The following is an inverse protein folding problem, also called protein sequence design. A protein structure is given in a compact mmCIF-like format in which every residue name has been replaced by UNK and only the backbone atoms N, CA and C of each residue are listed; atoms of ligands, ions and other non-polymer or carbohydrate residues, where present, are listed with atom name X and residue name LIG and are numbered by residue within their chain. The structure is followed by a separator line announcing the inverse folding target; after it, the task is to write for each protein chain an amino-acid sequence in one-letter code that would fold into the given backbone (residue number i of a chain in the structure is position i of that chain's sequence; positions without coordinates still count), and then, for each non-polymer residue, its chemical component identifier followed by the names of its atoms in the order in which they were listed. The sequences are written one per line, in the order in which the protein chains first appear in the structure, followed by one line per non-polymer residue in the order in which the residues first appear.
data_IF_103959470428
#
_entry.id   IF_103959470428
#
_cell.length_a   1.000
_cell.length_b   1.000
_cell.length_c   1.000
_cell.angle_alpha   90.00
_cell.angle_beta   90.00
_cell.angle_gamma   90.00
#
_symmetry.space_group_name_H-M   'P 1'
#
loop_
_entity.id
_entity.type
_entity.pdbx_description
1 polymer ?
#
# COMPACT_ATOMS: atom_id res chain seq x y z
N UNK A 1 -8.84 -17.56 2.52
CA UNK A 1 -8.50 -17.26 3.44
C UNK A 1 -9.05 -15.60 4.03
N UNK A 2 -9.23 -15.76 5.23
CA UNK A 2 -10.44 -14.33 5.55
C UNK A 2 -10.10 -12.74 5.87
N UNK A 3 -10.86 -12.04 5.14
CA UNK A 3 -10.16 -10.72 4.81
C UNK A 3 -10.53 -10.04 6.70
N UNK A 4 -10.16 -10.54 7.55
CA UNK A 4 -9.77 -9.92 8.55
C UNK A 4 -9.94 -8.51 8.97
N UNK A 5 -9.79 -7.60 7.99
CA UNK A 5 -10.08 -5.82 8.39
C UNK A 5 -9.99 -5.20 7.11
N UNK A 6 -10.52 -5.59 5.97
CA UNK A 6 -10.86 -5.13 4.53
C UNK A 6 -9.66 -4.90 3.95
N UNK A 7 -8.46 -5.74 3.78
CA UNK A 7 -7.37 -5.88 3.23
C UNK A 7 -6.84 -7.34 2.78
N UNK A 8 -5.88 -7.80 1.75
CA UNK A 8 -5.75 -9.45 1.43
C UNK A 8 -4.48 -9.19 0.69
N UNK A 9 -3.55 -9.57 1.05
CA UNK A 9 -2.01 -9.70 0.56
C UNK A 9 -2.35 -10.30 -0.87
N UNK A 10 -0.99 -9.89 -1.84
CA UNK A 10 -0.99 -9.93 -3.16
C UNK A 10 -0.26 -10.80 -3.49
N UNK A 11 0.51 -11.89 -3.89
CA UNK A 11 1.78 -12.02 -3.97
C UNK A 11 2.42 -11.66 -4.98
N UNK A 12 3.57 -11.36 -5.04
CA UNK A 12 4.38 -10.95 -6.37
C UNK A 12 5.18 -12.24 -7.02
N UNK A 13 5.03 -12.56 -8.09
CA UNK A 13 5.79 -13.44 -8.90
C UNK A 13 7.34 -13.25 -8.92
N UNK A 14 7.83 -14.13 -8.39
CA UNK A 14 9.25 -13.63 -8.53
C UNK A 14 10.02 -12.64 -7.94
N UNK A 15 9.13 -11.71 -7.42
CA UNK A 15 9.68 -10.43 -6.53
C UNK A 15 9.52 -10.89 -4.57
N UNK A 16 10.24 -11.29 -4.12
CA UNK A 16 9.66 -11.20 -2.86
C UNK A 16 10.19 -10.12 -2.40
N UNK A 17 10.91 -9.31 -2.88
CA UNK A 17 10.63 -7.68 -2.41
C UNK A 17 10.03 -6.58 -2.99
N UNK A 18 9.07 -7.22 -3.12
CA UNK A 18 7.71 -6.53 -3.38
C UNK A 18 6.81 -6.94 -2.39
N UNK A 19 5.94 -6.43 -1.51
CA UNK A 19 5.25 -6.66 -0.89
C UNK A 19 3.58 -5.89 -1.33
N UNK A 20 2.56 -6.60 -1.54
CA UNK A 20 1.19 -5.85 -2.42
C UNK A 20 0.25 -6.15 -1.56
N UNK A 21 -0.54 -5.24 -1.63
CA UNK A 21 -2.13 -5.69 -0.53
C UNK A 21 -3.09 -5.09 -1.85
N UNK A 22 -4.39 -5.71 -1.28
CA UNK A 22 -5.77 -5.63 -2.08
C UNK A 22 -6.47 -4.88 -0.64
N UNK A 23 -6.98 -3.60 -1.07
CA UNK A 23 -7.69 -2.92 0.07
C UNK A 23 -9.07 -3.39 -0.64
N UNK A 24 -10.50 -4.27 0.16
CA UNK A 24 -11.57 -4.57 -0.41
C UNK A 24 -12.36 -3.92 -0.04
N UNK A 25 -12.16 -2.46 0.58
CA UNK A 25 -13.22 -1.89 1.67
C UNK A 25 -12.58 -0.84 3.03
N UNK A 26 -13.31 -0.95 3.86
CA UNK A 26 -12.79 0.42 4.83
C UNK A 26 -11.49 -0.36 6.05
N UNK A 27 -10.80 0.16 5.49
CA UNK A 27 -9.30 -0.03 6.45
C UNK A 27 -9.73 0.67 7.71
N UNK A 28 -10.61 -0.38 8.95
CA UNK A 28 -10.35 0.07 10.12
C UNK A 28 -9.10 0.57 10.74
N UNK A 29 -9.20 0.85 12.44
CA UNK A 29 -7.63 0.77 13.10
C UNK A 29 -7.02 0.00 13.43
N UNK A 30 -7.13 -1.49 13.30
CA UNK A 30 -7.31 -2.63 13.64
C UNK A 30 -6.47 -3.23 12.44
N UNK A 31 -6.96 -2.68 11.05
CA UNK A 31 -6.91 -3.00 9.87
C UNK A 31 -5.64 -2.55 9.16
N UNK A 32 -5.55 -0.80 9.92
CA UNK A 32 -3.98 -0.38 9.96
C UNK A 32 -3.31 -0.38 10.35
N UNK A 33 -3.45 -1.21 11.58
CA UNK A 33 -2.42 -1.73 12.54
C UNK A 33 -1.45 -2.85 11.85
N UNK A 34 -2.84 -3.89 11.63
CA UNK A 34 -2.61 -5.08 11.20
C UNK A 34 -1.52 -4.98 9.63
N UNK A 35 -1.91 -3.97 8.89
CA UNK A 35 -0.67 -3.89 7.78
C UNK A 35 0.22 -3.20 7.93
N UNK A 36 0.49 -2.21 8.92
CA UNK A 36 1.67 -1.85 9.46
C UNK A 36 2.38 -2.91 9.86
N UNK A 37 2.31 -3.74 10.91
CA UNK A 37 3.05 -4.74 11.68
C UNK A 37 3.65 -5.71 10.59
N UNK A 38 2.27 -6.13 9.84
CA UNK A 38 2.65 -6.97 8.62
C UNK A 38 3.97 -6.72 7.69
N UNK A 39 4.16 -5.03 7.38
CA UNK A 39 4.52 -4.23 6.46
C UNK A 39 6.15 -4.54 7.00
N UNK A 40 6.15 -3.83 8.43
CA UNK A 40 7.18 -4.12 9.08
C UNK A 40 8.03 -4.85 9.47
N UNK A 41 7.01 -6.19 9.79
CA UNK A 41 7.60 -7.68 9.66
C UNK A 41 8.48 -8.08 8.54
N UNK A 42 7.79 -8.11 7.42
CA UNK A 42 8.25 -7.98 5.96
C UNK A 42 10.07 -7.28 5.84
N UNK A 43 9.83 -5.64 5.91
CA UNK A 43 10.86 -5.04 5.59
C UNK A 43 11.95 -5.33 6.83
N UNK A 44 11.51 -6.05 7.89
CA UNK A 44 12.77 -6.79 8.56
C UNK A 44 13.37 -8.18 8.46
N UNK A 45 12.76 -8.44 7.33
CA UNK A 45 12.79 -9.95 6.73
C UNK A 45 14.12 -9.73 5.62
N UNK A 46 14.00 -8.20 4.91
CA UNK A 46 14.24 -7.92 4.08
C UNK A 46 15.99 -7.77 3.78
N UNK A 47 16.82 -8.35 2.77
CA UNK A 47 18.05 -7.76 2.90
C UNK A 47 18.53 -6.63 2.28
N UNK A 48 17.63 -5.78 2.02
CA UNK A 48 17.82 -4.98 1.14
C UNK A 48 16.39 -3.83 1.32
N UNK A 49 16.09 -3.41 0.30
CA UNK A 49 15.27 -2.17 -0.09
C UNK A 49 13.99 -3.12 -0.42
N UNK A 50 12.69 -2.63 -0.57
CA UNK A 50 11.84 -3.50 -0.84
C UNK A 50 10.44 -2.46 -1.46
N UNK A 51 9.62 -2.50 -2.19
CA UNK A 51 8.69 -1.83 -2.92
C UNK A 51 7.32 -2.26 -2.23
N UNK A 52 6.28 -1.33 -1.29
CA UNK A 52 4.82 -2.07 -0.96
C UNK A 52 4.01 -1.38 -2.28
N UNK A 53 3.10 -2.04 -2.42
CA UNK A 53 1.79 -1.89 -3.24
C UNK A 53 1.23 -1.08 -2.93
N UNK A 54 -0.34 -1.16 -2.63
CA UNK A 54 -1.53 -0.89 -2.15
C UNK A 54 -2.76 -0.55 -3.61
N UNK A 55 -2.96 -2.14 -3.53
CA UNK A 55 -4.30 -1.47 -5.28
C UNK A 55 -5.45 -1.90 -4.33
N UNK A 56 -6.27 -0.57 -4.20
CA UNK A 56 -7.46 -0.64 -3.53
C UNK A 56 -8.67 -0.99 -5.07
N UNK A 57 -9.44 -1.65 -4.31
CA UNK A 57 -10.71 -1.94 -4.92
C UNK A 57 -11.77 -0.91 -5.01
N UNK A 58 -11.92 -0.44 -6.16
CA UNK A 58 -12.82 0.88 -6.24
C UNK A 58 -14.25 0.66 -5.76
N UNK A 59 -14.67 0.71 -4.14
CA UNK A 59 -15.84 0.71 -4.21
C UNK A 59 -15.93 2.23 -4.61
N UNK A 60 -17.54 2.70 -4.97
CA UNK A 60 -17.56 4.22 -5.75
C UNK A 60 -17.69 4.78 -4.46
N UNK A 61 -16.84 6.06 -5.49
CA UNK A 61 -16.60 7.42 -4.45
C UNK A 61 -17.35 7.76 -4.03
N UNK A 62 -18.70 7.70 -3.61
CA UNK A 62 -19.55 7.94 -2.74
C UNK A 62 -19.90 6.74 -1.60
N UNK A 63 -19.00 5.44 -1.99
CA UNK A 63 -19.50 3.98 -0.66
C UNK A 63 -18.53 4.24 0.05
N UNK A 64 -16.70 4.71 -0.11
CA UNK A 64 -16.26 5.10 1.00
C UNK A 64 -16.13 6.27 1.91
N UNK A 65 -16.70 5.50 2.96
CA UNK A 65 -16.61 6.92 4.14
C UNK A 65 -15.56 8.18 4.10
N UNK A 66 -16.04 9.07 3.96
CA UNK A 66 -15.15 10.20 3.81
C UNK A 66 -13.93 10.38 4.97
N UNK A 67 -13.22 9.58 5.45
CA UNK A 67 -12.14 9.50 6.29
C UNK A 67 -11.45 8.35 6.53
N UNK A 68 -11.52 7.22 5.67
CA UNK A 68 -11.55 5.74 6.02
C UNK A 68 -9.61 5.59 5.37
N UNK A 69 -8.84 6.10 4.51
CA UNK A 69 -7.55 5.97 4.68
C UNK A 69 -6.99 7.00 4.99
N UNK A 70 -6.33 6.95 6.24
CA UNK A 70 -5.23 8.17 6.83
C UNK A 70 -3.82 7.58 6.71
N UNK A 71 -3.02 8.43 5.87
CA UNK A 71 -2.19 8.15 5.41
C UNK A 71 -1.25 8.91 6.86
N UNK A 72 -1.68 9.60 7.25
CA UNK A 72 -0.79 10.11 8.32
C UNK A 72 -0.75 9.03 9.92
N UNK A 73 -1.75 8.47 9.80
CA UNK A 73 -1.48 7.36 11.06
C UNK A 73 -0.80 6.07 10.42
N UNK A 74 -1.15 5.70 8.80
CA UNK A 74 -0.24 4.46 8.29
C UNK A 74 0.98 5.18 8.60
N UNK A 75 1.56 5.91 7.97
CA UNK A 75 3.04 6.49 8.27
C UNK A 75 3.44 6.35 9.54
N UNK A 76 2.83 6.90 10.83
CA UNK A 76 3.65 6.97 11.80
C UNK A 76 3.50 5.70 12.55
N UNK A 77 2.78 4.72 12.13
CA UNK A 77 3.38 3.23 12.09
C UNK A 77 4.20 2.74 11.57
N UNK A 78 4.61 3.11 10.51
CA UNK A 78 6.19 2.35 9.41
C UNK A 78 7.34 3.25 10.33
N UNK A 79 7.70 1.92 10.95
CA UNK A 79 9.12 2.25 11.42
C UNK A 79 9.99 2.33 10.69
N UNK A 80 9.77 1.12 9.77
CA UNK A 80 10.86 0.86 8.54
C UNK A 80 10.83 1.57 7.55
N UNK A 81 9.82 2.64 6.76
CA UNK A 81 10.13 3.17 5.69
C UNK A 81 11.19 3.95 4.90
N UNK A 82 12.55 3.71 5.69
CA UNK A 82 14.04 3.61 5.24
C UNK A 82 14.18 2.71 4.45
N UNK A 83 13.52 1.36 4.02
CA UNK A 83 13.60 0.34 3.72
C UNK A 83 12.60 0.18 2.72
N UNK A 84 12.33 0.93 2.15
CA UNK A 84 11.18 0.66 1.28
C UNK A 84 11.83 2.10 0.14
N UNK A 85 11.55 1.33 -0.93
CA UNK A 85 12.17 2.16 -2.36
C UNK A 85 11.01 2.99 -3.05
N UNK A 86 9.96 2.53 -3.23
CA UNK A 86 8.74 2.66 -3.48
C UNK A 86 7.25 2.56 -2.87
N UNK A 87 6.24 3.35 -3.03
CA UNK A 87 5.49 3.12 -2.08
C UNK A 87 4.01 3.51 -3.31
N UNK A 88 3.56 2.34 -3.91
CA UNK A 88 2.81 2.79 -5.11
C UNK A 88 1.36 2.49 -4.73
N UNK A 89 0.78 3.21 -5.08
CA UNK A 89 -0.65 2.89 -4.95
C UNK A 89 -1.51 2.88 -6.26
N UNK A 90 -2.84 1.91 -6.25
CA UNK A 90 -3.03 2.06 -7.73
C UNK A 90 -5.05 1.67 -7.17
N UNK A 91 -5.78 2.39 -7.91
CA UNK A 91 -7.11 3.04 -7.80
C UNK A 91 -7.69 3.59 -6.87
N UNK A 92 -6.87 4.61 -6.18
CA UNK A 92 -7.18 5.03 -5.19
C UNK A 92 -8.14 5.86 -5.48
N UNK A 93 -9.12 5.91 -4.53
CA UNK A 93 -10.92 7.01 -4.28
C UNK A 93 -10.38 8.11 -4.83
N UNK A 94 -10.82 9.00 -5.22
CA UNK A 94 -10.71 11.06 -5.14
C UNK A 94 -9.23 11.56 -4.63
N UNK A 95 -9.26 12.17 -3.74
CA UNK A 95 -7.94 12.68 -2.86
C UNK A 95 -6.88 11.96 -2.65
N UNK A 96 -6.82 10.64 -2.35
CA UNK A 96 -5.79 9.27 -1.58
C UNK A 96 -5.10 9.33 -2.53
N UNK A 97 -4.64 9.40 -3.80
CA UNK A 97 -3.89 10.08 -4.64
C UNK A 97 -2.67 11.02 -4.21
N UNK A 98 -3.55 12.38 -4.31
CA UNK A 98 -2.70 13.34 -3.91
C UNK A 98 -2.60 12.96 -2.42
N UNK A 99 -2.32 12.12 -1.79
CA UNK A 99 -2.52 12.55 -0.36
C UNK A 99 -0.96 11.11 -0.06
N UNK A 100 -0.70 10.71 -0.97
CA UNK A 100 0.18 9.58 -0.98
C UNK A 100 1.50 10.10 -1.61
N UNK A 101 1.26 11.16 -2.96
CA UNK A 101 2.76 11.90 -3.76
C UNK A 101 2.57 12.99 -2.79
N UNK A 102 2.65 13.47 -1.76
CA UNK A 102 2.60 14.48 -0.86
C UNK A 102 3.70 13.34 -0.13
N UNK A 103 3.76 12.66 0.71
CA UNK A 103 4.51 11.74 1.51
C UNK A 103 5.99 11.45 0.69
N UNK A 104 5.95 10.93 -0.56
CA UNK A 104 7.33 11.05 -1.39
C UNK A 104 8.51 11.98 -1.16
N UNK A 105 8.15 13.64 -0.79
CA UNK A 105 8.24 14.91 -0.62
C UNK A 105 9.11 15.06 0.07
N UNK A 106 8.73 14.63 1.67
CA UNK A 106 9.83 14.15 3.22
C UNK A 106 10.83 12.97 2.99
N UNK A 107 10.36 11.98 2.54
CA UNK A 107 10.89 10.65 2.97
C UNK A 107 11.87 10.27 1.68
N UNK A 108 12.98 9.34 1.79
CA UNK A 108 13.57 9.15 0.94
C UNK A 108 13.00 7.43 0.26
N UNK A 109 11.73 7.80 -0.51
CA UNK A 109 11.01 6.75 -1.07
C UNK A 109 10.77 7.32 -2.44
N UNK A 110 10.29 6.91 -3.20
CA UNK A 110 9.35 7.22 -4.26
C UNK A 110 8.27 6.83 -4.34
N UNK A 111 6.84 7.72 -3.85
CA UNK A 111 5.53 7.88 -3.69
C UNK A 111 5.07 7.58 -5.39
N UNK A 112 3.77 6.75 -5.63
CA UNK A 112 3.73 6.87 -6.88
C UNK A 112 1.93 6.58 -7.33
N UNK A 113 1.07 7.25 -7.63
CA UNK A 113 -0.52 6.33 -7.88
C UNK A 113 -0.37 6.66 -9.09
N UNK A 114 -1.44 5.55 -9.37
CA UNK A 114 -1.69 5.14 -10.36
C UNK A 114 -3.35 4.75 -10.29
N UNK A 115 -4.05 4.71 -12.20
CA UNK A 115 -5.36 4.68 -12.24
C UNK A 115 -5.89 3.56 -11.94
N UNK A 116 -4.47 2.64 -12.51
CA UNK A 116 -5.08 0.87 -12.65
C UNK A 116 -3.67 -0.19 -12.04
N UNK A 117 -4.24 -0.76 -11.58
CA UNK A 117 -3.29 -1.78 -10.71
C UNK A 117 -2.20 -2.36 -11.82
N UNK A 118 -2.75 -2.30 -13.46
CA UNK A 118 -1.64 -2.70 -14.01
C UNK A 118 -0.87 -2.22 -14.18
N UNK A 119 -1.15 -0.71 -14.61
CA UNK A 119 0.29 0.25 -14.49
C UNK A 119 1.22 0.44 -13.56
N UNK A 120 0.68 0.31 -12.36
CA UNK A 120 1.63 0.15 -10.47
C UNK A 120 2.14 -1.27 -10.76
N UNK A 121 1.85 -2.38 -11.28
CA UNK A 121 2.74 -3.66 -11.21
C UNK A 121 3.38 -3.63 -12.66
N UNK A 122 3.53 -3.10 -13.59
CA UNK A 122 4.31 -2.18 -14.39
C UNK A 122 5.42 -1.66 -14.20
N UNK A 123 4.95 -0.71 -13.65
CA UNK A 123 6.16 0.18 -12.63
C UNK A 123 7.24 -0.18 -12.01
N UNK A 124 6.88 -1.18 -11.40
CA UNK A 124 7.09 -2.16 -10.56
C UNK A 124 8.12 -3.49 -10.80
N UNK A 125 7.69 -3.63 -12.39
CA UNK A 125 8.47 -4.32 -13.23
C UNK A 125 7.96 -6.00 -12.68
N UNK A 126 6.59 -6.20 -12.18
CA UNK A 126 6.31 -7.35 -11.40
C UNK A 126 4.95 -7.72 -11.79
N UNK A 127 4.43 -8.71 -11.65
CA UNK A 127 3.34 -9.51 -11.87
C UNK A 127 2.62 -9.90 -10.47
N UNK A 128 1.36 -10.21 -10.12
CA UNK A 128 0.61 -10.58 -9.22
C UNK A 128 0.59 -12.09 -9.35
N UNK A 129 1.09 -13.30 -8.59
CA UNK A 129 0.84 -14.44 -9.09
C UNK A 129 -0.47 -15.02 -8.87
#
# INVERSE_FOLDING_TARGET
MSLAHGFAEIAAQDRPDILAFRVTGALDKEGIHALAERANDWMDALPGKGSLLLIFEAAEADDLPSGTFDGEMLKARFKSLRKLENYVVANAPGSAGTMVEAFGKVLPLEAKSFDTSAEAWAFLGARPA
#
